data_IF_379713587246
#
_entry.id   IF_379713587246
#
_cell.length_a   1.000
_cell.length_b   1.000
_cell.length_c   1.000
_cell.angle_alpha   90.00
_cell.angle_beta   90.00
_cell.angle_gamma   90.00
#
_symmetry.space_group_name_H-M   'P 1'
#
loop_
_entity.id
_entity.type
_entity.pdbx_description
1 polymer ?
#
# COMPACT_ATOMS: atom_id res chain seq x y z
N UNK A 1 -15.10 -14.78 0.37
CA UNK A 1 -16.07 -15.81 -0.44
C UNK A 1 -16.94 -14.95 -0.86
N UNK A 2 -17.32 -14.99 -2.10
CA UNK A 2 -17.99 -13.95 -2.89
C UNK A 2 -19.06 -14.88 -3.95
N UNK A 3 -20.44 -15.26 -4.37
CA UNK A 3 -21.10 -16.29 -4.76
C UNK A 3 -22.15 -15.08 -5.63
N UNK A 4 -22.27 -15.43 -7.12
CA UNK A 4 -23.21 -14.41 -8.21
C UNK A 4 -23.25 -12.93 -7.56
N UNK A 5 -22.17 -12.29 -7.56
CA UNK A 5 -21.18 -11.11 -7.36
C UNK A 5 -21.34 -10.51 -6.04
N UNK A 6 -22.41 -11.08 -5.18
CA UNK A 6 -22.57 -10.66 -3.48
C UNK A 6 -21.39 -11.23 -2.80
N UNK A 7 -21.02 -10.29 -1.80
CA UNK A 7 -20.17 -10.70 -0.33
C UNK A 7 -20.99 -11.56 0.24
N UNK A 8 -20.37 -12.95 0.72
CA UNK A 8 -21.27 -13.67 1.21
C UNK A 8 -20.42 -14.13 2.71
N UNK A 9 -19.04 -13.93 2.75
CA UNK A 9 -18.13 -13.92 4.00
C UNK A 9 -16.88 -13.16 3.89
N UNK A 10 -16.62 -12.19 4.57
CA UNK A 10 -15.31 -11.58 4.92
C UNK A 10 -14.98 -11.67 5.83
N UNK A 11 -13.31 -12.41 6.24
CA UNK A 11 -12.71 -12.64 7.74
C UNK A 11 -11.50 -12.49 7.43
N UNK A 12 -10.61 -11.58 8.50
CA UNK A 12 -9.24 -11.73 8.35
C UNK A 12 -8.72 -12.78 9.46
N UNK A 13 -7.31 -13.44 9.00
CA UNK A 13 -6.59 -14.38 9.90
C UNK A 13 -6.35 -13.88 10.94
N UNK A 14 -5.89 -12.81 11.46
CA UNK A 14 -5.60 -12.12 12.97
C UNK A 14 -7.07 -12.15 13.89
N UNK A 15 -8.20 -12.64 13.47
CA UNK A 15 -9.27 -12.77 13.93
C UNK A 15 -9.01 -13.72 14.89
N UNK A 16 -8.74 -14.80 14.37
CA UNK A 16 -8.31 -16.24 14.67
C UNK A 16 -7.13 -16.33 15.67
N UNK A 17 -5.86 -16.41 14.66
CA UNK A 17 -4.64 -16.26 15.63
C UNK A 17 -4.15 -15.28 16.68
N UNK A 18 -5.03 -13.77 17.12
CA UNK A 18 -4.71 -12.77 17.57
C UNK A 18 -3.38 -12.40 17.66
N UNK A 19 -2.97 -12.29 16.60
CA UNK A 19 -1.71 -11.76 15.56
C UNK A 19 -1.83 -10.42 15.14
N UNK A 20 -1.64 -9.38 15.36
CA UNK A 20 -2.44 -8.07 14.72
C UNK A 20 -0.91 -8.07 13.46
N UNK A 21 -1.57 -7.74 12.35
CA UNK A 21 -0.97 -7.66 11.21
C UNK A 21 -0.72 -9.13 10.79
N UNK A 22 -1.46 -9.99 10.98
CA UNK A 22 -0.43 -11.52 10.51
C UNK A 22 -0.37 -11.67 9.14
N UNK A 23 0.69 -11.98 8.85
CA UNK A 23 1.26 -12.24 7.20
C UNK A 23 1.43 -13.52 7.06
N UNK A 24 1.20 -14.60 7.85
CA UNK A 24 0.83 -15.60 7.15
C UNK A 24 -0.33 -16.30 6.40
N UNK A 25 -0.36 -17.46 5.66
CA UNK A 25 -1.32 -18.29 4.68
C UNK A 25 -2.64 -17.66 5.72
N UNK A 26 -3.72 -17.68 5.61
CA UNK A 26 -4.63 -17.62 6.04
C UNK A 26 -5.82 -18.60 6.07
N UNK A 27 -5.15 -19.32 7.27
CA UNK A 27 -5.83 -21.16 6.79
C UNK A 27 -6.93 -21.14 7.59
N UNK A 28 -6.88 -19.98 9.11
CA UNK A 28 -8.02 -20.34 9.66
C UNK A 28 -9.04 -19.62 9.16
N UNK A 29 -8.38 -18.31 8.86
CA UNK A 29 -10.13 -17.62 7.79
C UNK A 29 -10.77 -18.44 6.89
N UNK A 30 -9.59 -19.23 6.05
CA UNK A 30 -10.38 -20.06 5.02
C UNK A 30 -11.23 -20.91 5.36
N UNK A 31 -10.51 -21.81 6.38
CA UNK A 31 -12.03 -23.16 7.04
C UNK A 31 -13.01 -22.38 7.74
N UNK A 32 -12.97 -21.33 8.23
CA UNK A 32 -14.22 -20.63 8.56
C UNK A 32 -15.39 -20.04 7.79
N UNK A 33 -14.62 -19.99 6.53
CA UNK A 33 -15.57 -19.37 5.47
C UNK A 33 -15.95 -20.34 4.80
N UNK A 34 -15.56 -21.64 4.36
CA UNK A 34 -15.89 -23.16 3.89
C UNK A 34 -16.73 -23.62 5.26
N UNK A 35 -16.42 -23.60 5.99
CA UNK A 35 -17.47 -24.46 7.16
C UNK A 35 -18.75 -23.59 7.53
N UNK A 36 -18.52 -22.30 7.68
CA UNK A 36 -20.27 -21.50 8.01
C UNK A 36 -20.65 -21.42 6.36
N UNK A 37 -20.43 -21.57 5.68
CA UNK A 37 -20.81 -21.81 4.11
C UNK A 37 -21.36 -22.90 4.16
N UNK A 38 -20.76 -24.00 4.46
CA UNK A 38 -20.81 -25.76 4.64
C UNK A 38 -20.54 -25.89 3.21
N UNK A 39 -19.41 -25.42 1.91
CA UNK A 39 -19.00 -25.12 1.27
C UNK A 39 -17.70 -26.46 1.51
N UNK A 40 -17.47 -27.42 0.31
CA UNK A 40 -15.79 -27.55 0.57
C UNK A 40 -15.04 -26.93 -0.75
N UNK A 41 -13.74 -27.07 -0.67
CA UNK A 41 -12.80 -26.51 -1.60
C UNK A 41 -13.22 -26.87 -3.36
N UNK A 42 -13.83 -27.91 -3.36
CA UNK A 42 -13.69 -28.47 -4.62
C UNK A 42 -14.82 -27.89 -4.93
N UNK A 43 -15.71 -26.97 -4.33
CA UNK A 43 -17.09 -26.45 -5.01
C UNK A 43 -16.70 -25.01 -4.93
N UNK A 44 -15.34 -24.63 -5.16
CA UNK A 44 -14.95 -23.18 -5.28
C UNK A 44 -14.67 -23.14 -6.65
N UNK A 45 -15.12 -22.28 -7.39
CA UNK A 45 -14.89 -22.01 -8.84
C UNK A 45 -13.38 -21.33 -8.51
N UNK A 46 -13.05 -20.66 -8.16
CA UNK A 46 -11.93 -19.61 -8.37
C UNK A 46 -11.49 -19.23 -6.86
N UNK A 47 -10.03 -19.27 -7.03
CA UNK A 47 -9.02 -18.63 -5.85
C UNK A 47 -8.35 -17.48 -6.08
N UNK A 48 -8.58 -16.13 -5.76
CA UNK A 48 -8.01 -15.32 -6.34
C UNK A 48 -7.05 -14.11 -5.76
N UNK A 49 -6.06 -14.47 -5.73
CA UNK A 49 -4.52 -13.62 -5.04
C UNK A 49 -4.62 -11.97 -5.56
N UNK A 50 -4.59 -11.26 -4.63
CA UNK A 50 -4.78 -10.25 -4.52
C UNK A 50 -3.49 -9.25 -5.56
N UNK A 51 -2.46 -9.95 -5.32
CA UNK A 51 -0.95 -9.36 -6.48
C UNK A 51 -0.05 -10.23 -7.59
N UNK A 52 0.56 -9.57 -8.36
CA UNK A 52 1.08 -10.47 -9.47
C UNK A 52 2.66 -10.24 -8.84
N UNK A 53 3.25 -11.57 -7.91
CA UNK A 53 4.06 -11.74 -7.38
C UNK A 53 5.61 -11.20 -8.48
N UNK A 54 5.06 -11.99 -9.51
CA UNK A 54 6.63 -12.06 -10.93
C UNK A 54 6.61 -10.00 -11.26
N UNK A 55 5.30 -9.64 -10.95
CA UNK A 55 6.04 -8.07 -11.32
C UNK A 55 6.38 -7.25 -9.90
N UNK A 56 6.32 -7.61 -9.08
CA UNK A 56 7.08 -7.04 -8.03
C UNK A 56 8.43 -7.70 -8.14
N UNK A 57 8.63 -8.74 -8.35
CA UNK A 57 9.99 -9.11 -8.53
C UNK A 57 10.68 -8.68 -9.48
N UNK A 58 10.46 -8.07 -10.65
CA UNK A 58 10.75 -7.44 -11.65
C UNK A 58 11.42 -6.13 -11.18
N UNK A 59 10.12 -5.31 -10.80
CA UNK A 59 10.61 -3.84 -10.14
C UNK A 59 11.60 -4.31 -9.12
N UNK A 60 11.90 -5.21 -8.39
CA UNK A 60 13.21 -4.96 -7.32
C UNK A 60 14.23 -5.48 -7.95
N UNK A 61 14.21 -6.14 -9.11
CA UNK A 61 15.44 -6.22 -9.92
C UNK A 61 15.84 -4.77 -11.24
N UNK A 62 14.99 -4.41 -11.79
CA UNK A 62 15.21 -3.04 -12.22
C UNK A 62 15.55 -1.83 -11.64
N UNK A 63 14.63 -2.00 -10.10
CA UNK A 63 15.63 -0.61 -9.07
C UNK A 63 16.96 -0.63 -8.66
N UNK A 64 17.02 -2.39 -8.64
CA UNK A 64 18.93 -2.52 -8.48
C UNK A 64 19.74 -2.28 -9.83
N UNK A 65 18.96 -2.57 -10.66
CA UNK A 65 19.81 -2.15 -11.95
C UNK A 65 20.23 -0.77 -12.36
N UNK A 66 18.87 0.24 -12.50
CA UNK A 66 18.74 1.22 -12.24
C UNK A 66 19.73 2.11 -11.14
N UNK A 67 19.91 1.50 -10.18
CA UNK A 67 20.89 2.06 -8.91
C UNK A 67 22.29 1.39 -8.80
N UNK A 68 22.51 0.54 -9.59
CA UNK A 68 23.79 -0.39 -9.42
C UNK A 68 24.96 0.77 -9.45
N UNK A 69 26.58 0.65 -8.79
CA UNK A 69 26.52 -0.53 -7.89
C UNK A 69 26.25 -0.20 -6.39
N UNK A 70 25.14 0.94 -6.27
CA UNK A 70 24.64 1.32 -5.03
C UNK A 70 23.37 0.36 -4.84
N UNK A 71 23.28 -0.22 -3.25
CA UNK A 71 22.09 -0.59 -3.06
C UNK A 71 22.52 -2.29 -2.80
N UNK A 72 23.62 -2.75 -3.28
CA UNK A 72 24.21 -3.90 -3.42
C UNK A 72 24.06 -4.60 -1.95
N UNK A 73 23.99 -3.97 -0.85
CA UNK A 73 23.79 -4.40 0.06
C UNK A 73 22.63 -5.05 1.04
N UNK A 74 21.73 -3.93 0.40
CA UNK A 74 19.80 -4.35 0.02
C UNK A 74 19.53 -5.18 -0.44
N UNK A 75 20.11 -5.22 -1.90
CA UNK A 75 19.58 -6.45 -2.68
C UNK A 75 19.94 -7.68 -2.21
N UNK A 76 21.20 -7.87 -1.89
CA UNK A 76 21.90 -9.16 -1.14
C UNK A 76 21.32 -9.78 -0.32
N UNK A 77 20.51 -8.78 0.93
CA UNK A 77 19.79 -9.24 1.62
C UNK A 77 18.34 -9.57 0.95
N UNK A 78 17.82 -8.38 0.50
CA UNK A 78 16.18 -9.06 0.24
C UNK A 78 16.09 -10.26 -1.01
N UNK A 79 17.01 -10.70 -1.95
CA UNK A 79 16.72 -11.23 -2.68
C UNK A 79 16.60 -12.92 -2.63
N UNK A 80 17.70 -13.47 -1.17
CA UNK A 80 16.69 -15.07 -1.11
C UNK A 80 15.73 -14.99 -0.62
N UNK A 81 14.99 -14.09 0.00
CA UNK A 81 13.89 -13.70 0.50
C UNK A 81 12.71 -14.05 -0.60
N UNK A 82 13.33 -12.71 -1.40
CA UNK A 82 12.43 -12.58 -2.64
C UNK A 82 12.14 -14.22 -3.64
N UNK A 83 13.22 -14.73 -3.81
CA UNK A 83 13.23 -15.78 -4.66
C UNK A 83 12.46 -16.98 -3.97
N UNK A 84 12.07 -17.52 -2.65
CA UNK A 84 11.70 -18.25 -1.66
C UNK A 84 10.26 -17.48 -1.59
N UNK A 85 9.72 -16.25 -1.31
CA UNK A 85 8.51 -16.19 -0.82
C UNK A 85 7.99 -15.64 -1.87
N UNK A 86 8.23 -14.84 -3.15
CA UNK A 86 7.58 -14.22 -4.27
C UNK A 86 7.94 -15.36 -5.54
N UNK A 87 8.59 -15.22 -6.21
CA UNK A 87 8.43 -16.47 -7.15
C UNK A 87 8.10 -17.63 -7.06
N UNK A 88 7.96 -18.38 -5.52
CA UNK A 88 7.16 -19.57 -5.16
C UNK A 88 5.77 -19.50 -5.04
N UNK A 89 5.01 -18.35 -4.59
CA UNK A 89 4.07 -17.63 -4.46
C UNK A 89 2.78 -18.83 -4.77
N UNK A 90 2.81 -18.92 -5.98
CA UNK A 90 1.88 -19.96 -6.39
C UNK A 90 1.95 -21.54 -5.92
N UNK A 91 3.18 -21.67 -5.62
CA UNK A 91 3.43 -23.05 -4.97
C UNK A 91 3.13 -23.11 -3.94
N UNK A 92 3.08 -21.97 -3.19
CA UNK A 92 3.15 -21.41 -1.31
C UNK A 92 1.30 -21.96 -1.60
N UNK A 93 0.48 -21.15 -2.30
CA UNK A 93 -0.91 -21.07 -1.92
C UNK A 93 -1.25 -22.47 -2.53
N UNK A 94 -0.89 -23.11 -3.25
CA UNK A 94 -1.16 -24.52 -3.95
C UNK A 94 -1.25 -25.55 -2.33
N UNK A 95 0.72 -25.75 -1.83
CA UNK A 95 0.55 -27.14 -0.88
C UNK A 95 -0.56 -26.21 0.51
N UNK A 96 -0.63 -25.08 0.61
CA UNK A 96 -1.21 -25.16 1.85
C UNK A 96 -2.78 -24.92 1.47
N UNK A 97 -3.61 -24.63 0.34
CA UNK A 97 -4.89 -25.02 0.11
C UNK A 97 -5.03 -26.59 0.11
N UNK A 98 -3.77 -27.14 -0.80
CA UNK A 98 -3.93 -29.19 -0.45
C UNK A 98 -3.89 -29.47 0.89
N UNK A 99 -3.57 -28.85 2.23
CA UNK A 99 -3.46 -29.20 3.41
C UNK A 99 -5.03 -29.17 3.58
N UNK A 100 -5.95 -28.66 3.24
CA UNK A 100 -7.50 -28.40 3.48
C UNK A 100 -8.08 -29.63 2.44
N UNK A 101 -7.63 -29.53 1.32
CA UNK A 101 -8.09 -30.81 0.46
C UNK A 101 -7.27 -30.84 -0.92
N UNK A 102 -6.92 -32.32 -0.42
CA UNK A 102 -5.47 -32.83 -0.93
C UNK A 102 -5.87 -33.05 -2.75
N UNK A 103 -6.91 -32.89 -2.98
CA UNK A 103 -7.70 -32.82 -4.92
C UNK A 103 -7.40 -31.62 -5.65
N UNK A 104 -7.54 -30.84 -4.34
CA UNK A 104 -7.54 -29.17 -5.32
C UNK A 104 -6.36 -29.33 -6.34
N UNK A 105 -6.59 -29.09 -7.63
CA UNK A 105 -5.84 -28.37 -8.50
C UNK A 105 -5.55 -27.16 -8.88
N UNK A 106 -4.68 -26.26 -9.07
CA UNK A 106 -4.21 -25.12 -9.36
C UNK A 106 -4.66 -24.68 -10.94
N UNK A 107 -4.52 -25.59 -11.96
CA UNK A 107 -4.46 -24.92 -13.24
C UNK A 107 -5.96 -24.37 -14.12
N UNK A 108 -6.93 -24.72 -13.11
CA UNK A 108 -8.01 -24.39 -13.41
C UNK A 108 -8.79 -23.01 -12.36
N UNK A 109 -7.89 -22.89 -11.47
CA UNK A 109 -8.84 -22.48 -10.12
C UNK A 109 -7.97 -21.28 -9.26
N UNK A 110 -6.89 -21.24 -9.65
CA UNK A 110 -6.37 -19.69 -8.90
C UNK A 110 -5.75 -18.97 -10.15
N UNK A 111 -5.88 -17.85 -9.51
CA UNK A 111 -5.87 -16.78 -10.54
C UNK A 111 -4.83 -15.37 -9.30
N UNK A 112 -4.19 -14.49 -10.21
CA UNK A 112 -3.48 -13.51 -9.60
C UNK A 112 -3.96 -12.40 -10.03
N UNK A 113 -4.73 -11.03 -9.25
CA UNK A 113 -4.82 -10.08 -9.84
C UNK A 113 -3.93 -8.75 -9.43
N UNK A 114 -3.74 -7.72 -9.89
CA UNK A 114 -3.18 -6.65 -10.30
C UNK A 114 -3.17 -6.16 -8.91
N UNK A 115 -2.04 -5.75 -8.14
CA UNK A 115 -2.56 -5.11 -6.27
C UNK A 115 -3.48 -3.78 -6.55
N UNK A 116 -3.02 -2.65 -7.04
CA UNK A 116 -4.16 -1.33 -7.14
C UNK A 116 -5.47 -1.72 -7.83
N UNK A 117 -5.46 -3.14 -8.68
CA UNK A 117 -6.88 -3.42 -9.56
C UNK A 117 -7.47 -4.25 -8.08
N UNK A 118 -6.75 -5.16 -7.75
CA UNK A 118 -7.45 -5.41 -6.14
C UNK A 118 -7.67 -4.18 -5.29
N UNK A 119 -7.05 -3.24 -4.78
CA UNK A 119 -7.77 -2.46 -3.95
C UNK A 119 -8.60 -1.62 -4.73
N UNK A 120 -9.25 -1.17 -6.21
CA UNK A 120 -9.54 -0.39 -6.77
C UNK A 120 -10.86 -1.26 -6.46
N UNK A 121 -11.21 -2.57 -6.66
CA UNK A 121 -11.84 -3.04 -6.92
C UNK A 121 -12.93 -3.28 -5.26
N UNK A 122 -12.13 -3.90 -4.46
CA UNK A 122 -12.47 -3.89 -3.02
C UNK A 122 -13.49 -2.77 -2.37
N UNK A 123 -12.94 -1.44 -2.85
CA UNK A 123 -13.47 -0.69 -2.60
C UNK A 123 -14.74 0.09 -3.72
N UNK A 124 -15.13 -0.52 -4.74
CA UNK A 124 -15.59 0.07 -5.47
C UNK A 124 -17.13 -0.99 -5.98
N UNK A 125 -16.83 -2.50 -5.40
CA UNK A 125 -17.67 -3.51 -5.79
C UNK A 125 -18.77 -3.94 -4.18
N UNK A 126 -17.60 -2.91 -3.31
CA UNK A 126 -18.50 -3.03 -2.27
C UNK A 126 -19.13 -2.20 -1.44
N UNK A 127 -19.08 -0.83 -2.24
CA UNK A 127 -19.79 -0.10 -2.35
C UNK A 127 -21.29 0.01 -3.08
N UNK A 128 -22.37 1.10 -2.94
CA UNK A 128 -23.25 0.85 -3.68
C UNK A 128 -23.70 1.91 -4.95
N UNK A 129 -22.09 1.78 -5.50
CA UNK A 129 -22.24 3.01 -6.55
C UNK A 129 -22.39 2.42 -7.92
N UNK A 130 -23.21 2.84 -8.96
CA UNK A 130 -23.40 2.34 -10.40
C UNK A 130 -22.20 2.61 -11.12
N UNK A 131 -21.93 4.12 -10.65
CA UNK A 131 -20.52 4.72 -11.52
C UNK A 131 -20.20 5.42 -10.49
N UNK A 132 -18.39 5.22 -10.40
CA UNK A 132 -17.45 6.33 -9.91
C UNK A 132 -16.05 6.22 -9.95
N UNK A 133 -15.41 7.14 -9.94
CA UNK A 133 -14.30 7.52 -9.69
C UNK A 133 -13.31 6.52 -8.28
N UNK A 134 -12.31 5.92 -8.97
CA UNK A 134 -12.21 5.33 -8.00
C UNK A 134 -10.49 5.23 -7.77
N UNK A 135 -9.72 6.16 -6.88
CA UNK A 135 -8.38 6.75 -6.34
C UNK A 135 -8.28 5.59 -5.66
N UNK A 136 -6.95 4.93 -6.04
CA UNK A 136 -5.69 3.96 -5.05
C UNK A 136 -4.65 4.74 -4.70
N UNK A 137 -4.56 4.91 -3.34
CA UNK A 137 -3.20 5.79 -3.08
C UNK A 137 -2.69 4.92 -1.92
N UNK A 138 -1.33 4.07 -2.27
CA UNK A 138 -0.78 2.84 -1.59
C UNK A 138 0.80 3.52 -1.20
N UNK A 139 1.42 2.50 -0.32
CA UNK A 139 2.91 2.60 -0.44
C UNK A 139 3.44 2.10 -1.96
N UNK A 140 3.15 0.68 -2.81
CA UNK A 140 3.67 0.76 -3.45
C UNK A 140 2.86 -0.68 -4.23
N UNK A 141 2.49 -0.98 -5.21
CA UNK A 141 2.13 -2.76 -5.24
C UNK A 141 3.07 -3.10 -6.15
N UNK A 142 2.98 -3.62 -7.97
CA UNK A 142 3.71 -3.93 -8.54
C UNK A 142 4.85 -2.99 -8.93
N UNK A 143 4.00 -1.82 -10.10
CA UNK A 143 5.05 -0.85 -10.30
C UNK A 143 4.39 0.70 -9.69
N UNK A 144 2.79 0.28 -10.07
CA UNK A 144 2.08 1.53 -9.45
C UNK A 144 1.82 1.91 -7.52
N UNK A 145 2.03 3.21 -7.68
CA UNK A 145 1.81 3.84 -6.11
C UNK A 145 0.60 4.40 -5.74
N UNK A 146 -0.04 5.04 -6.97
CA UNK A 146 -1.29 5.64 -7.02
C UNK A 146 -1.69 5.30 -8.69
N UNK A 147 -3.19 5.22 -8.28
CA UNK A 147 -3.89 4.64 -9.50
C UNK A 147 -5.46 5.35 -9.72
N UNK A 148 -5.78 5.76 -11.35
CA UNK A 148 -7.35 6.28 -10.72
C UNK A 148 -8.15 5.24 -11.86
N UNK A 149 -8.91 4.71 -11.43
CA UNK A 149 -9.46 3.94 -11.88
C UNK A 149 -11.42 5.34 -12.72
N UNK A 150 -11.91 4.01 -13.75
CA UNK A 150 -13.13 4.37 -14.01
C UNK A 150 -13.71 3.46 -13.60
N UNK A 151 -14.96 3.08 -13.10
CA UNK A 151 -16.07 2.30 -12.59
C UNK A 151 -17.15 2.45 -13.46
N UNK A 152 -18.11 1.31 -14.22
CA UNK A 152 -19.11 1.38 -14.60
C UNK A 152 -19.79 0.07 -14.25
N UNK A 153 -21.28 -0.19 -13.83
CA UNK A 153 -21.42 -1.62 -13.47
C UNK A 153 -20.58 -2.38 -13.19
N UNK A 154 -20.34 -3.14 -13.97
CA UNK A 154 -19.49 -4.38 -13.75
C UNK A 154 -17.63 -4.12 -14.50
N UNK A 155 -17.51 -3.30 -14.93
CA UNK A 155 -16.47 -2.79 -15.53
C UNK A 155 -15.85 -1.86 -14.75
N UNK A 156 -13.99 -1.90 -14.43
CA UNK A 156 -13.24 -1.33 -13.98
C UNK A 156 -11.68 -1.38 -14.42
N UNK A 157 -11.60 0.31 -15.09
CA UNK A 157 -10.69 0.61 -15.95
C UNK A 157 -9.48 1.77 -15.11
N UNK A 158 -8.56 1.15 -14.85
CA UNK A 158 -7.21 1.81 -14.65
C UNK A 158 -7.49 2.83 -15.73
N UNK A 159 -6.95 4.00 -15.24
CA UNK A 159 -6.61 4.94 -16.84
C UNK A 159 -5.76 6.02 -16.47
N UNK A 160 -4.95 5.86 -15.64
CA UNK A 160 -4.09 7.38 -14.52
C UNK A 160 -3.20 6.18 -13.34
N UNK A 161 -2.10 6.10 -14.00
CA UNK A 161 -1.01 5.64 -12.66
C UNK A 161 0.42 6.84 -12.24
N UNK A 162 0.60 6.57 -10.98
CA UNK A 162 2.02 7.04 -10.71
C UNK A 162 2.67 5.91 -10.59
N UNK A 163 4.13 5.80 -10.85
CA UNK A 163 4.38 4.76 -10.23
C UNK A 163 5.85 5.21 -9.25
N UNK A 164 6.57 3.63 -8.55
CA UNK A 164 7.06 4.06 -7.98
C UNK A 164 8.89 4.55 -9.23
N UNK A 165 9.05 5.54 -7.96
CA UNK A 165 9.58 5.41 -6.58
C UNK A 165 8.70 6.70 -6.26
N UNK A 166 7.81 7.35 -6.67
CA UNK A 166 7.20 8.37 -6.42
C UNK A 166 5.74 7.67 -5.78
N UNK A 167 5.38 8.13 -4.42
CA UNK A 167 4.69 7.56 -3.51
C UNK A 167 3.99 8.42 -2.37
N UNK A 168 3.03 8.76 -2.13
CA UNK A 168 2.37 9.59 -0.96
C UNK A 168 2.69 8.79 -0.11
N UNK A 169 2.18 7.45 -0.16
CA UNK A 169 2.68 6.51 0.97
C UNK A 169 3.65 6.11 1.43
N UNK A 170 4.86 6.10 0.36
CA UNK A 170 5.93 5.62 0.93
C UNK A 170 6.63 7.04 1.51
N UNK A 171 5.86 8.53 1.14
CA UNK A 171 6.69 9.49 1.94
C UNK A 171 6.00 9.33 3.06
N UNK A 172 4.72 9.31 3.47
CA UNK A 172 4.36 9.42 4.56
C UNK A 172 4.96 8.22 5.34
N UNK A 173 5.30 6.98 5.15
CA UNK A 173 6.42 6.15 5.57
C UNK A 173 7.77 6.60 5.65
N UNK A 174 7.94 7.77 5.19
CA UNK A 174 9.89 8.47 5.74
C UNK A 174 9.26 8.72 6.67
N UNK A 175 8.38 9.89 7.23
CA UNK A 175 8.23 10.64 7.86
C UNK A 175 7.52 9.59 9.53
N UNK A 176 7.18 8.62 8.85
CA UNK A 176 6.98 7.25 9.65
C UNK A 176 8.25 6.61 10.70
N UNK A 177 8.86 6.30 9.82
CA UNK A 177 10.20 6.23 9.69
C UNK A 177 10.87 6.60 10.45
N UNK A 178 11.43 8.77 10.11
CA UNK A 178 11.76 9.89 10.58
C UNK A 178 11.38 9.91 12.26
N UNK A 179 10.42 10.32 12.89
CA UNK A 179 9.76 10.19 13.58
C UNK A 179 9.57 8.34 15.12
N UNK A 180 10.75 7.90 14.42
CA UNK A 180 10.91 6.70 14.92
C UNK A 180 9.67 5.68 15.64
N UNK A 181 9.00 5.65 14.80
CA UNK A 181 7.66 4.75 14.27
C UNK A 181 8.18 3.34 13.73
N UNK A 182 7.64 2.00 13.39
CA UNK A 182 7.59 1.01 12.70
C UNK A 182 6.79 1.86 11.42
N UNK A 183 7.92 1.41 10.33
CA UNK A 183 6.50 1.36 8.65
C UNK A 183 5.80 0.20 8.64
N UNK A 184 5.07 0.22 7.57
CA UNK A 184 4.04 -0.59 7.74
C UNK A 184 3.38 -1.32 8.92
N UNK A 185 2.91 -0.19 10.04
CA UNK A 185 1.96 -0.56 10.97
C UNK A 185 2.47 0.28 11.91
N UNK A 186 2.58 1.70 12.05
CA UNK A 186 2.91 2.67 12.62
C UNK A 186 2.38 4.34 12.43
N UNK A 187 1.98 4.20 10.76
CA UNK A 187 1.55 5.05 10.12
C UNK A 187 0.33 5.71 10.81
N UNK A 188 -0.35 5.07 11.10
CA UNK A 188 -1.53 5.53 12.21
C UNK A 188 -1.32 6.14 13.58
N UNK A 189 -0.45 5.95 13.95
CA UNK A 189 0.35 6.97 15.23
C UNK A 189 1.16 8.16 14.55
N UNK A 190 1.84 8.48 13.68
CA UNK A 190 1.83 9.31 13.22
C UNK A 190 0.90 10.07 13.06
N UNK A 191 -0.61 9.92 12.33
CA UNK A 191 -1.59 10.02 12.38
C UNK A 191 -2.31 10.75 13.50
N UNK A 192 -2.17 9.72 14.06
CA UNK A 192 -2.77 10.46 15.68
C UNK A 192 -1.75 11.81 16.40
N UNK A 193 -0.34 11.54 16.02
CA UNK A 193 0.58 12.45 16.74
C UNK A 193 0.22 14.08 16.13
N UNK A 194 -0.01 13.58 14.89
CA UNK A 194 -0.53 15.26 13.96
C UNK A 194 -1.14 16.71 14.74
N UNK A 195 -2.19 15.93 15.63
CA UNK A 195 -3.15 17.16 15.88
C UNK A 195 -2.61 17.56 17.20
N UNK A 196 -1.25 16.96 17.56
CA UNK A 196 -0.62 18.06 18.51
C UNK A 196 0.44 18.47 18.48
N UNK A 197 0.97 18.52 17.00
CA UNK A 197 1.49 19.69 16.51
C UNK A 197 1.47 21.10 16.02
N UNK A 198 1.99 21.87 14.96
CA UNK A 198 2.22 22.97 14.44
C UNK A 198 2.58 22.19 12.89
N UNK A 199 1.80 22.52 11.79
CA UNK A 199 2.29 22.36 10.44
C UNK A 199 3.22 23.12 9.91
N UNK A 200 4.50 23.56 10.84
CA UNK A 200 5.47 24.70 10.23
C UNK A 200 6.90 24.46 9.29
N UNK A 201 6.62 23.23 8.92
CA UNK A 201 7.66 22.46 8.03
C UNK A 201 7.00 22.14 6.80
N UNK A 202 5.72 22.40 6.38
CA UNK A 202 5.10 22.12 5.27
C UNK A 202 5.91 22.79 4.33
N UNK A 203 6.14 23.72 4.11
CA UNK A 203 6.30 24.89 2.54
C UNK A 203 8.43 24.10 2.89
N UNK A 204 9.12 23.16 4.05
CA UNK A 204 10.02 22.68 3.64
C UNK A 204 10.05 21.09 3.18
N UNK A 205 9.16 20.89 3.12
CA UNK A 205 8.72 19.83 2.46
C UNK A 205 8.33 20.06 1.03
N UNK A 206 7.37 20.95 0.81
CA UNK A 206 7.20 21.44 -0.77
C UNK A 206 8.47 21.92 -1.06
N UNK A 207 9.20 22.42 -0.67
CA UNK A 207 10.33 22.97 -1.85
C UNK A 207 11.30 22.16 -1.64
N UNK A 208 11.15 20.98 -0.95
CA UNK A 208 12.61 19.95 -1.07
C UNK A 208 12.10 18.81 -1.25
N UNK A 209 11.06 18.39 -1.02
CA UNK A 209 10.41 16.79 -0.92
C UNK A 209 9.91 15.97 -2.05
N UNK A 210 8.91 17.13 -2.60
CA UNK A 210 8.19 16.78 -3.19
C UNK A 210 7.54 17.80 -4.25
N UNK A 211 7.25 17.86 -5.61
CA UNK A 211 6.72 18.65 -6.33
C UNK A 211 5.54 18.43 -7.13
N UNK A 212 4.70 19.05 -6.75
CA UNK A 212 3.04 18.73 -6.78
C UNK A 212 2.37 19.60 -8.11
N UNK A 213 2.27 18.95 -9.15
CA UNK A 213 1.54 19.59 -10.16
C UNK A 213 0.00 20.11 -10.08
N UNK A 214 -0.96 20.85 -11.03
CA UNK A 214 -1.79 21.60 -10.99
C UNK A 214 -3.05 20.61 -10.90
N UNK A 215 -3.23 19.44 -11.13
CA UNK A 215 -3.96 18.40 -11.35
C UNK A 215 -3.30 17.40 -9.90
N UNK A 216 -2.78 17.75 -9.34
CA UNK A 216 -2.33 16.72 -8.00
C UNK A 216 -1.18 15.86 -8.54
N UNK A 217 -0.76 15.78 -9.65
CA UNK A 217 0.15 14.80 -9.85
C UNK A 217 1.49 15.41 -9.17
N UNK A 218 2.42 14.24 -8.24
CA UNK A 218 3.82 14.90 -7.99
C UNK A 218 4.39 14.02 -8.69
N UNK A 219 6.07 14.29 -7.99
CA UNK A 219 7.13 13.80 -7.96
C UNK A 219 7.78 13.96 -7.04
N UNK A 220 8.55 12.48 -6.11
CA UNK A 220 9.64 12.72 -4.76
C UNK A 220 10.76 12.87 -5.50
N UNK A 221 11.31 14.22 -4.60
CA UNK A 221 13.11 14.25 -4.67
C UNK A 221 13.81 12.52 -4.04
N UNK A 222 14.34 11.66 -5.12
CA UNK A 222 14.65 10.92 -4.78
C UNK A 222 16.16 11.47 -3.52
N UNK A 223 16.86 12.31 -3.88
CA UNK A 223 17.68 12.99 -2.67
C UNK A 223 17.81 12.81 -1.30
N UNK A 224 16.88 12.48 -1.46
CA UNK A 224 16.48 12.65 0.29
C UNK A 224 15.93 10.95 1.07
N UNK A 225 15.37 10.00 -0.02
CA UNK A 225 15.34 9.06 0.56
C UNK A 225 15.98 8.05 0.14
N UNK A 226 16.18 7.00 0.95
CA UNK A 226 16.93 5.29 0.90
C UNK A 226 16.08 4.56 0.74
N UNK A 227 14.94 3.93 0.56
CA UNK A 227 14.01 2.89 0.43
C UNK A 227 14.35 2.42 -1.06
N UNK A 228 15.15 2.80 -1.98
CA UNK A 228 15.32 2.41 -3.33
C UNK A 228 16.20 1.40 -3.16
N UNK A 229 17.42 2.45 -1.91
CA UNK A 229 19.09 1.42 -2.06
C UNK A 229 19.24 1.10 -0.86
N UNK A 230 18.88 1.31 0.18
CA UNK A 230 18.69 1.43 1.67
C UNK A 230 18.38 0.41 2.11
N UNK A 231 18.19 -0.14 3.24
CA UNK A 231 17.49 -0.46 4.59
C UNK A 231 17.16 0.71 5.67
N UNK A 232 17.01 1.54 5.31
CA UNK A 232 16.28 2.92 5.72
C UNK A 232 15.50 3.43 4.97
N UNK A 233 14.77 4.41 5.25
CA UNK A 233 13.21 5.15 4.51
C UNK A 233 13.88 6.45 4.27
N UNK A 234 14.69 7.18 4.61
CA UNK A 234 15.20 8.52 4.88
C UNK A 234 17.25 8.20 4.87
N UNK A 235 17.67 9.40 4.19
CA UNK A 235 19.45 9.68 5.09
C UNK A 235 19.52 11.29 5.43
N UNK A 236 20.88 10.87 5.96
CA UNK A 236 21.06 12.11 6.47
C UNK A 236 20.83 13.63 6.39
N UNK A 237 20.37 13.30 4.88
CA UNK A 237 20.11 14.82 4.18
C UNK A 237 18.92 15.15 4.26
N UNK A 238 18.25 13.87 4.56
CA UNK A 238 16.58 13.84 5.28
C UNK A 238 16.58 14.71 6.11
N UNK A 239 17.43 14.09 7.51
CA UNK A 239 17.90 14.54 8.38
C UNK A 239 18.20 16.67 8.51
N UNK A 240 19.26 16.52 7.88
CA UNK A 240 19.76 18.06 7.96
C UNK A 240 18.53 19.19 7.83
N UNK A 241 17.47 18.83 6.35
CA UNK A 241 16.43 19.40 6.13
C UNK A 241 16.22 20.03 7.31
N UNK A 242 15.53 19.43 8.38
CA UNK A 242 14.52 19.13 9.74
C UNK A 242 15.57 19.96 10.84
N UNK A 243 16.54 19.92 10.99
CA UNK A 243 17.70 20.30 11.73
C UNK A 243 17.56 18.88 12.75
N UNK A 244 17.47 17.87 12.35
CA UNK A 244 16.82 16.74 14.05
C UNK A 244 17.52 15.20 13.05
N UNK A 245 18.17 14.73 13.62
CA UNK A 245 18.21 13.47 13.38
C UNK A 245 16.79 12.30 13.37
N UNK A 246 16.77 11.40 12.97
CA UNK A 246 15.83 10.27 13.04
C UNK A 246 16.11 9.94 14.41
N UNK A 247 14.50 9.83 14.73
CA UNK A 247 14.31 9.85 16.77
C UNK A 247 14.84 7.86 16.78
N UNK A 248 15.23 7.71 17.87
CA UNK A 248 15.45 6.18 18.34
C UNK A 248 14.79 6.68 19.70
N UNK A 249 13.28 5.51 19.11
CA UNK A 249 12.03 5.18 20.14
C UNK A 249 13.03 5.04 21.38
N UNK A 250 13.96 4.24 21.41
CA UNK A 250 14.71 3.74 22.87
C UNK A 250 15.65 4.48 23.82
N UNK A 251 15.59 5.54 22.80
CA UNK A 251 16.94 6.95 23.62
C UNK A 251 16.01 8.16 23.90
N UNK A 252 15.03 8.31 22.86
CA UNK A 252 14.41 9.72 22.80
C UNK A 252 12.85 9.50 23.06
N UNK A 253 12.11 10.46 24.02
CA UNK A 253 10.49 10.63 24.41
C UNK A 253 10.07 11.68 22.96
N UNK A 254 8.96 11.24 22.56
CA UNK A 254 8.43 12.54 21.57
C UNK A 254 8.39 13.41 22.24
N UNK A 255 8.39 14.87 21.38
CA UNK A 255 8.89 16.23 21.54
C UNK A 255 8.13 17.13 20.81
N UNK A 256 7.59 18.24 21.00
CA UNK A 256 7.01 19.31 19.88
C UNK A 256 7.41 18.91 18.62
N UNK A 257 9.02 19.17 18.56
CA UNK A 257 9.86 19.12 16.98
C UNK A 257 8.61 18.00 16.50
N UNK A 258 8.50 16.35 17.40
CA UNK A 258 7.92 15.52 16.25
C UNK A 258 6.36 15.56 16.02
N UNK A 259 5.64 16.13 16.80
CA UNK A 259 4.28 16.60 16.75
C UNK A 259 4.48 17.73 15.34
N UNK A 260 5.23 18.22 15.53
CA UNK A 260 5.14 19.67 14.19
C UNK A 260 5.58 18.85 12.96
N UNK A 261 6.36 18.34 12.69
CA UNK A 261 6.49 17.08 11.81
C UNK A 261 5.20 15.91 11.33
N UNK A 262 5.03 15.71 12.28
CA UNK A 262 3.60 14.74 11.94
C UNK A 262 2.43 15.85 11.36
N UNK A 263 2.19 16.75 12.34
CA UNK A 263 1.34 18.10 11.53
C UNK A 263 1.64 18.06 10.33
N UNK A 264 2.94 18.67 10.19
CA UNK A 264 3.18 18.97 8.44
C UNK A 264 3.38 18.31 7.80
N UNK A 265 3.64 16.61 7.40
CA UNK A 265 3.57 15.70 6.61
C UNK A 265 1.34 15.36 6.43
N UNK A 266 0.66 15.39 7.63
CA UNK A 266 -0.43 15.24 7.05
C UNK A 266 -0.74 16.43 6.52
N UNK A 267 -0.58 17.86 6.50
CA UNK A 267 -0.83 18.51 6.34
C UNK A 267 -1.48 18.55 4.32
N UNK A 268 0.21 18.17 4.45
CA UNK A 268 0.73 17.49 2.80
C UNK A 268 -0.03 17.11 2.08
N UNK A 269 -0.30 15.65 3.02
CA UNK A 269 -1.00 14.87 2.57
C UNK A 269 -2.59 15.03 2.22
N UNK A 270 -3.08 15.56 3.17
CA UNK A 270 -4.55 16.59 2.63
C UNK A 270 -4.74 17.34 1.19
N UNK A 271 -3.58 18.07 1.31
CA UNK A 271 -3.80 18.59 0.60
C UNK A 271 -3.78 18.17 -0.93
N UNK A 272 -2.45 17.33 -0.64
CA UNK A 272 -2.09 16.61 -1.91
C UNK A 272 -3.55 15.50 -2.43
N UNK A 273 -4.02 15.15 -1.60
CA UNK A 273 -4.96 13.81 -1.88
C UNK A 273 -6.59 14.95 -2.36
N UNK A 274 -6.71 16.24 -1.65
CA UNK A 274 -7.73 17.05 -2.33
C UNK A 274 -7.53 17.49 -3.63
N UNK A 275 -6.40 18.12 -4.13
CA UNK A 275 -6.38 18.78 -5.03
C UNK A 275 -6.13 17.31 -6.54
N UNK A 276 -6.13 15.88 -6.23
CA UNK A 276 -5.92 14.93 -6.81
C UNK A 276 -7.72 14.93 -7.37
N UNK A 277 -8.24 15.32 -5.67
CA UNK A 277 -9.71 14.40 -6.30
C UNK A 277 -10.60 15.65 -6.96
N UNK A 278 -10.31 17.30 -6.67
CA UNK A 278 -10.82 18.06 -7.21
C UNK A 278 -10.45 18.44 -8.82
N UNK A 279 -8.83 17.58 -8.84
CA UNK A 279 -8.95 17.66 -10.50
C UNK A 279 -9.66 16.63 -10.99
N UNK A 280 -10.12 15.53 -10.39
CA UNK A 280 -10.82 14.26 -10.98
C UNK A 280 -12.19 14.50 -11.26
N UNK A 281 -12.72 15.05 -10.44
CA UNK A 281 -13.61 15.38 -10.44
C UNK A 281 -14.30 16.70 -11.44
N UNK A 282 -13.46 17.34 -11.59
CA UNK A 282 -13.40 18.38 -13.12
C UNK A 282 -13.41 17.19 -14.04
N UNK A 283 -12.26 16.67 -14.19
CA UNK A 283 -11.87 16.01 -15.65
C UNK A 283 -12.65 15.09 -15.96
N UNK A 284 -13.42 14.10 -14.88
CA UNK A 284 -14.53 12.98 -15.35
C UNK A 284 -16.07 13.51 -15.23
N UNK A 285 -16.03 14.36 -13.62
CA UNK A 285 -17.45 14.52 -13.76
C UNK A 285 -18.13 13.33 -13.41
N UNK A 286 -18.45 12.44 -12.67
CA UNK A 286 -18.45 11.49 -11.60
C UNK A 286 -19.08 11.92 -10.56
N UNK A 287 -20.15 11.49 -10.08
CA UNK A 287 -20.95 11.66 -9.13
C UNK A 287 -20.19 11.35 -7.40
N UNK A 288 -19.48 10.23 -7.66
CA UNK A 288 -19.26 9.53 -6.33
C UNK A 288 -17.73 9.16 -6.69
N UNK A 289 -16.85 8.73 -5.85
CA UNK A 289 -15.53 8.72 -5.53
C UNK A 289 -15.70 7.47 -4.34
N UNK A 290 -14.73 6.39 -5.06
CA UNK A 290 -14.04 5.57 -4.18
C UNK A 290 -12.35 6.08 -3.73
N UNK A 291 -12.37 5.26 -2.47
CA UNK A 291 -11.00 5.64 -2.22
C UNK A 291 -10.36 4.16 -1.73
N UNK A 292 -9.32 3.70 -1.70
CA UNK A 292 -8.50 2.39 -1.45
C UNK A 292 -7.57 2.65 -1.52
N UNK A 293 -6.16 2.04 -0.97
CA UNK A 293 -4.77 1.57 -0.23
C UNK A 293 -4.39 2.25 0.52
N UNK A 294 -3.07 2.16 1.34
CA UNK A 294 -2.79 2.14 2.71
C UNK A 294 -3.11 3.74 2.98
N UNK A 295 -2.71 4.61 2.32
CA UNK A 295 -3.23 6.26 2.03
C UNK A 295 -4.71 6.52 2.39
N UNK A 296 -5.56 5.87 1.70
CA UNK A 296 -7.31 5.79 2.21
C UNK A 296 -7.45 5.71 3.96
N UNK A 297 -6.78 5.13 4.22
CA UNK A 297 -6.68 4.53 5.55
C UNK A 297 -6.42 5.96 6.34
N UNK A 298 -6.05 7.00 6.08
CA UNK A 298 -5.60 7.71 6.98
C UNK A 298 -7.23 8.95 6.79
N UNK A 299 -7.64 8.38 7.89
CA UNK A 299 -9.62 9.65 8.37
C UNK A 299 -9.29 10.42 8.21
N UNK A 300 -8.33 11.44 8.25
CA UNK A 300 -8.27 12.85 8.05
C UNK A 300 -7.75 13.81 7.24
N UNK A 301 -7.31 12.77 5.85
CA UNK A 301 -6.75 12.99 4.63
C UNK A 301 -7.93 13.48 3.84
#
# INVERSE_FOLDING_TARGET
LLADGEIVSAVQEERFTRIKHDDSFPIEAIKFILESNKLSLNEIDYVVFYEKPFLKFERLLETYLSFAPKGFKSFSKSMPLWIKEKLFMKKIIVNNLQELDKNFSEEKKLFFSEHHLSHAASAYFASNFNNAIVLTADGVGEWASTTVAIAEGNELEIIKEIKFPHSLGLLYSAFTYYTGFKVNGGEYKLMGLAPYGIPRFTKTIYDNLIDVKEDGSFGLNQKYFNYCTGLTMTNSKFADLFGHKTRDPNKESLNQFHMDIAASIQKVTEEIMLKIVKSLKKEFNKPNLCLAGGVALNCVA
#
